data_IF_942881335151
#
_entry.id   IF_942881335151
#
_cell.length_a   1.000
_cell.length_b   1.000
_cell.length_c   1.000
_cell.angle_alpha   90.00
_cell.angle_beta   90.00
_cell.angle_gamma   90.00
#
_symmetry.space_group_name_H-M   'P 1'
#
loop_
_entity.id
_entity.type
_entity.pdbx_description
1 polymer ?
#
# COMPACT_ATOMS: atom_id res chain seq x y z
N UNK A 1 -28.03 30.95 -12.12
CA UNK A 1 -27.28 30.16 -11.68
C UNK A 1 -25.96 30.26 -11.74
N UNK A 2 -25.16 29.94 -10.67
CA UNK A 2 -23.41 30.29 -10.43
C UNK A 2 -23.31 28.32 -11.29
N UNK A 3 -22.03 29.25 -12.59
CA UNK A 3 -22.20 28.06 -13.12
C UNK A 3 -21.49 26.53 -12.94
N UNK A 4 -21.47 25.79 -11.13
CA UNK A 4 -20.67 24.52 -10.72
C UNK A 4 -21.91 24.29 -9.66
N UNK A 5 -23.28 24.51 -9.66
CA UNK A 5 -24.47 24.13 -9.18
C UNK A 5 -25.06 23.04 -9.73
N UNK A 6 -25.50 22.06 -8.90
CA UNK A 6 -26.37 21.42 -9.22
C UNK A 6 -27.31 21.58 -8.80
N UNK A 7 -28.92 21.07 -9.60
CA UNK A 7 -29.86 21.71 -8.81
C UNK A 7 -30.15 20.80 -8.06
N UNK A 8 -31.43 21.42 -7.01
CA UNK A 8 -31.57 20.42 -6.07
C UNK A 8 -32.25 19.31 -6.13
N UNK A 9 -32.14 18.54 -5.76
CA UNK A 9 -32.36 16.87 -5.74
C UNK A 9 -32.31 15.91 -6.73
N UNK A 10 -31.55 16.97 -7.61
CA UNK A 10 -30.57 15.45 -8.78
C UNK A 10 -29.83 14.10 -8.05
N UNK A 11 -29.67 13.39 -8.93
CA UNK A 11 -29.62 11.97 -8.17
C UNK A 11 -28.00 11.94 -8.86
N UNK A 12 -26.89 13.02 -7.71
CA UNK A 12 -25.56 12.70 -7.96
C UNK A 12 -24.12 11.22 -8.08
N UNK A 13 -24.77 10.36 -6.91
CA UNK A 13 -24.76 9.23 -7.51
C UNK A 13 -24.65 8.66 -9.08
N UNK A 14 -26.29 8.13 -9.29
CA UNK A 14 -26.44 7.45 -10.49
C UNK A 14 -25.72 8.47 -11.42
N UNK A 15 -25.72 9.71 -12.10
CA UNK A 15 -24.60 10.35 -12.89
C UNK A 15 -23.26 10.37 -12.83
N UNK A 16 -23.07 10.31 -11.37
CA UNK A 16 -21.40 9.90 -11.33
C UNK A 16 -21.42 8.13 -11.74
N UNK A 17 -22.08 7.84 -11.19
CA UNK A 17 -21.94 5.79 -11.62
C UNK A 17 -21.67 5.89 -13.14
N UNK A 18 -22.83 6.85 -14.06
CA UNK A 18 -22.82 6.30 -15.63
C UNK A 18 -21.92 6.79 -15.91
N UNK A 19 -21.55 8.61 -15.69
CA UNK A 19 -20.12 8.74 -16.31
C UNK A 19 -19.04 8.34 -15.72
N UNK A 20 -18.82 7.48 -15.27
CA UNK A 20 -17.58 6.71 -15.01
C UNK A 20 -17.58 5.49 -16.09
N UNK A 21 -19.13 4.84 -15.89
CA UNK A 21 -18.95 3.66 -16.62
C UNK A 21 -18.61 3.55 -17.65
N UNK A 22 -19.36 4.76 -18.46
CA UNK A 22 -19.42 5.13 -20.16
C UNK A 22 -18.24 4.91 -20.62
N UNK A 23 -16.64 5.59 -19.98
CA UNK A 23 -15.29 5.42 -20.36
C UNK A 23 -14.93 4.38 -20.51
N UNK A 24 -14.95 3.93 -19.30
CA UNK A 24 -14.64 2.32 -18.20
C UNK A 24 -14.98 1.17 -19.53
N UNK A 25 -16.59 1.14 -20.06
CA UNK A 25 -16.65 0.12 -21.58
C UNK A 25 -15.56 0.69 -22.26
N UNK A 26 -15.26 2.11 -23.11
CA UNK A 26 -14.15 1.86 -23.95
C UNK A 26 -12.93 1.37 -23.78
N UNK A 27 -12.53 1.79 -22.63
CA UNK A 27 -10.75 1.08 -22.19
C UNK A 27 -11.35 -0.17 -22.65
N UNK A 28 -12.38 -1.06 -21.95
CA UNK A 28 -12.77 -2.24 -22.22
C UNK A 28 -12.46 -2.97 -23.94
N UNK A 29 -12.92 -2.11 -24.26
CA UNK A 29 -12.88 -2.21 -26.35
C UNK A 29 -11.31 -2.20 -26.77
N UNK A 30 -10.86 -0.99 -26.13
CA UNK A 30 -9.53 -0.64 -26.38
C UNK A 30 -8.42 -1.94 -26.15
N UNK A 31 -9.01 -2.31 -25.08
CA UNK A 31 -7.82 -3.65 -24.60
C UNK A 31 -7.65 -4.62 -25.29
N UNK A 32 -8.70 -4.95 -26.73
CA UNK A 32 -8.83 -6.00 -27.27
C UNK A 32 -7.62 -5.65 -28.76
N UNK A 33 -7.67 -4.70 -29.20
CA UNK A 33 -6.73 -3.95 -30.36
C UNK A 33 -4.99 -3.93 -29.72
N UNK A 34 -4.73 -4.20 -28.19
CA UNK A 34 -3.34 -3.83 -27.73
C UNK A 34 -3.26 -5.08 -27.39
N UNK A 35 -3.51 -6.54 -27.44
CA UNK A 35 -3.13 -8.03 -27.62
C UNK A 35 -1.98 -8.58 -28.04
N UNK A 36 -1.08 -7.46 -28.66
CA UNK A 36 -0.39 -7.31 -29.79
C UNK A 36 0.97 -7.15 -29.20
N UNK A 37 1.14 -6.41 -28.18
CA UNK A 37 2.60 -5.58 -27.99
C UNK A 37 3.27 -6.00 -26.52
N UNK A 38 4.15 -6.41 -26.78
CA UNK A 38 5.52 -7.18 -25.47
C UNK A 38 5.26 -6.47 -23.93
N UNK A 39 4.54 -5.62 -24.00
CA UNK A 39 4.94 -4.55 -22.29
C UNK A 39 3.41 -4.91 -21.59
N UNK A 40 3.39 -5.93 -20.76
CA UNK A 40 2.25 -6.49 -19.90
C UNK A 40 2.67 -5.33 -18.56
N UNK A 41 1.92 -3.90 -18.40
CA UNK A 41 1.74 -3.12 -17.92
C UNK A 41 0.06 -3.31 -18.06
N UNK A 42 -0.74 -3.59 -17.01
CA UNK A 42 -2.25 -4.08 -17.02
C UNK A 42 -2.82 -2.25 -16.89
N UNK A 43 -2.89 -1.69 -17.72
CA UNK A 43 -3.51 -0.33 -18.09
C UNK A 43 -4.90 -0.44 -18.39
N UNK A 44 -5.48 0.59 -17.85
CA UNK A 44 -6.81 1.17 -17.88
C UNK A 44 -7.43 0.52 -17.09
N UNK A 45 -9.07 -0.37 -17.34
CA UNK A 45 -9.93 -0.85 -16.59
C UNK A 45 -9.19 -2.23 -15.60
N UNK A 46 -8.14 -2.58 -16.08
CA UNK A 46 -7.73 -3.79 -14.68
C UNK A 46 -7.22 -3.00 -13.72
N UNK A 47 -6.67 -1.93 -13.98
CA UNK A 47 -6.02 -0.89 -13.02
C UNK A 47 -6.90 0.07 -12.07
N UNK A 48 -8.24 0.36 -12.63
CA UNK A 48 -9.36 1.36 -12.10
C UNK A 48 -9.83 0.22 -11.63
N UNK A 49 -9.85 -1.44 -11.57
CA UNK A 49 -10.88 -2.09 -11.13
C UNK A 49 -9.95 -2.06 -9.70
N UNK A 50 -9.17 -2.50 -9.61
CA UNK A 50 -7.72 -2.75 -8.69
C UNK A 50 -8.22 -1.87 -7.77
N UNK A 51 -7.98 0.06 -8.33
CA UNK A 51 -7.95 0.76 -7.46
C UNK A 51 -9.10 0.71 -6.09
N UNK A 52 -10.54 0.31 -7.09
CA UNK A 52 -11.70 0.32 -6.18
C UNK A 52 -12.02 -1.07 -5.69
N UNK A 53 -11.22 -1.99 -6.05
CA UNK A 53 -12.16 -3.04 -5.34
C UNK A 53 -10.74 -3.56 -4.07
N UNK A 54 -9.56 -3.11 -4.18
CA UNK A 54 -8.81 -3.75 -3.44
C UNK A 54 -9.04 -2.85 -2.12
N UNK A 55 -8.69 -3.90 -0.62
CA UNK A 55 -8.46 -3.56 0.94
C UNK A 55 -7.18 -3.23 0.48
N UNK A 56 -7.23 -2.30 2.32
CA UNK A 56 -5.92 -2.18 2.90
C UNK A 56 -5.33 -3.29 3.27
N UNK A 57 -4.09 -3.05 2.85
CA UNK A 57 -3.34 -4.14 3.27
C UNK A 57 -2.92 -5.35 2.41
N UNK A 58 -3.81 -4.94 1.39
CA UNK A 58 -3.72 -6.16 0.15
C UNK A 58 -2.87 -5.45 -0.93
N UNK A 59 -1.42 -6.03 -1.13
CA UNK A 59 -0.61 -5.88 -2.48
C UNK A 59 -1.23 -6.54 -3.15
N UNK A 60 -1.35 -5.65 -4.83
CA UNK A 60 -1.60 -6.63 -5.65
C UNK A 60 0.04 -7.69 -6.07
N UNK A 61 -0.09 -8.50 -6.42
CA UNK A 61 1.31 -9.47 -7.11
C UNK A 61 1.62 -9.07 -7.82
N UNK A 62 1.32 -8.15 -8.73
CA UNK A 62 1.41 -7.66 -9.93
C UNK A 62 2.21 -6.37 -10.05
N UNK A 63 2.27 -5.48 -8.76
CA UNK A 63 2.67 -4.16 -8.20
C UNK A 63 3.52 -4.19 -7.49
N UNK A 64 4.78 -4.37 -7.52
CA UNK A 64 5.78 -4.26 -6.70
C UNK A 64 5.37 -2.34 -6.02
N UNK A 65 5.29 -2.56 -4.53
CA UNK A 65 5.18 -1.19 -3.78
C UNK A 65 6.42 -0.41 -3.76
N UNK A 66 6.31 0.88 -4.52
CA UNK A 66 7.13 1.82 -5.08
C UNK A 66 7.11 2.89 -4.36
N UNK A 67 8.01 3.47 -4.02
CA UNK A 67 8.38 4.72 -2.89
C UNK A 67 8.86 5.80 -3.66
N UNK A 68 8.83 7.04 -4.46
CA UNK A 68 9.17 8.05 -4.96
C UNK A 68 9.74 9.31 -4.21
N UNK A 69 10.97 8.97 -4.46
CA UNK A 69 11.04 10.07 -3.02
C UNK A 69 12.06 11.36 -4.01
N UNK A 70 11.43 12.13 -3.62
CA UNK A 70 11.98 13.79 -4.66
C UNK A 70 12.62 14.60 -3.78
N UNK A 71 13.66 15.51 -4.40
CA UNK A 71 14.07 16.52 -3.38
C UNK A 71 13.93 17.48 -3.13
N UNK A 72 14.06 18.72 -2.37
CA UNK A 72 13.69 20.13 -2.06
C UNK A 72 14.74 20.67 -3.63
N UNK A 73 13.65 21.79 -4.03
CA UNK A 73 14.50 22.22 -5.53
C UNK A 73 15.94 22.60 -5.15
N UNK A 74 16.07 22.65 -4.10
CA UNK A 74 18.25 23.26 -3.85
C UNK A 74 18.78 22.22 -4.28
N UNK A 75 18.53 20.66 -3.74
CA UNK A 75 19.15 19.66 -3.68
C UNK A 75 19.23 18.70 -5.43
N UNK A 76 17.88 19.09 -6.04
CA UNK A 76 16.97 18.02 -6.92
C UNK A 76 18.68 18.06 -7.80
N UNK A 77 19.36 18.52 -8.31
CA UNK A 77 20.20 18.13 -8.86
C UNK A 77 21.84 17.50 -8.40
N UNK A 78 21.93 17.61 -7.07
CA UNK A 78 23.07 17.02 -6.24
C UNK A 78 23.23 15.49 -6.18
N UNK A 79 23.91 14.63 -7.00
CA UNK A 79 23.99 13.36 -6.82
C UNK A 79 24.72 12.80 -6.03
N UNK A 80 25.82 13.43 -5.37
CA UNK A 80 26.10 13.00 -3.94
C UNK A 80 25.54 12.74 -2.96
N UNK A 81 24.60 13.95 -2.75
CA UNK A 81 23.66 13.87 -1.50
C UNK A 81 22.32 12.93 -2.31
N UNK A 82 22.13 12.43 -3.01
CA UNK A 82 21.25 11.11 -3.72
C UNK A 82 21.81 9.69 -3.59
N UNK A 83 23.01 10.17 -3.87
CA UNK A 83 23.61 8.54 -3.85
C UNK A 83 24.06 8.21 -1.90
N UNK A 84 24.70 9.72 -1.12
CA UNK A 84 24.45 9.39 0.16
C UNK A 84 22.98 8.95 1.08
N UNK A 85 21.92 9.80 0.61
CA UNK A 85 20.81 8.95 1.38
C UNK A 85 20.06 7.54 0.44
N UNK A 86 20.83 7.16 -0.19
CA UNK A 86 20.48 6.02 -1.31
C UNK A 86 21.19 4.74 -0.80
N UNK A 87 22.39 5.08 -0.02
CA UNK A 87 22.79 3.86 0.42
C UNK A 87 22.11 3.93 1.78
N UNK A 88 22.07 5.32 2.60
CA UNK A 88 21.47 4.69 3.73
C UNK A 88 20.17 4.46 4.16
N UNK A 89 19.15 4.25 2.83
CA UNK A 89 17.62 4.19 2.99
C UNK A 89 17.84 2.57 2.61
N UNK A 90 18.85 2.06 1.98
CA UNK A 90 18.75 0.26 1.19
C UNK A 90 18.99 -0.42 2.65
N UNK A 91 17.88 -1.09 2.61
CA UNK A 91 18.04 -2.28 3.38
C UNK A 91 18.76 -3.39 3.03
N UNK A 92 20.11 -3.54 4.14
CA UNK A 92 20.83 -4.82 4.08
C UNK A 92 20.49 -5.63 5.10
N UNK A 93 20.35 -6.61 4.54
CA UNK A 93 20.12 -7.92 6.05
C UNK A 93 21.80 -8.70 6.03
N UNK A 94 22.26 -9.37 7.31
CA UNK A 94 22.81 -9.64 7.55
C UNK A 94 22.66 -10.96 6.44
N UNK A 95 21.89 -11.65 6.06
CA UNK A 95 21.36 -13.15 4.66
C UNK A 95 21.75 -12.91 3.91
N UNK A 96 22.26 -11.05 2.86
CA UNK A 96 22.46 -10.82 1.59
C UNK A 96 23.73 -11.09 1.59
N UNK A 97 24.83 -10.68 2.66
CA UNK A 97 26.47 -11.03 2.32
C UNK A 97 26.79 -12.14 3.24
N UNK A 98 25.98 -12.56 4.01
CA UNK A 98 27.18 -13.48 4.80
C UNK A 98 26.31 -14.95 4.67
N UNK A 99 27.45 -16.44 5.07
CA UNK A 99 27.03 -17.51 4.80
C UNK A 99 27.43 -17.84 6.57
N UNK A 100 26.06 -18.32 7.12
CA UNK A 100 25.80 -18.86 8.46
C UNK A 100 26.46 -20.24 8.56
N UNK A 101 27.24 -21.23 9.22
CA UNK A 101 27.78 -22.36 9.73
C UNK A 101 27.27 -22.85 11.18
N UNK A 102 26.80 -23.47 11.64
CA UNK A 102 26.53 -23.58 13.36
C UNK A 102 27.13 -25.15 13.74
N UNK A 103 27.75 -25.13 14.14
CA UNK A 103 28.01 -26.49 15.21
C UNK A 103 27.95 -26.59 16.33
N UNK A 104 26.50 -26.88 16.61
CA UNK A 104 26.18 -27.34 18.04
C UNK A 104 26.87 -28.22 19.30
N UNK A 105 27.67 -28.96 18.45
CA UNK A 105 28.66 -29.91 19.17
C UNK A 105 29.96 -29.28 20.12
N UNK A 106 30.10 -28.39 19.16
CA UNK A 106 31.37 -27.74 19.68
C UNK A 106 31.24 -26.20 20.12
N UNK A 107 29.64 -25.75 19.69
CA UNK A 107 28.91 -24.61 20.34
C UNK A 107 29.70 -23.08 19.59
N UNK A 108 29.51 -22.89 18.26
CA UNK A 108 30.07 -22.62 17.82
C UNK A 108 29.63 -22.23 16.53
N UNK A 109 29.29 -20.80 16.77
CA UNK A 109 28.96 -20.04 15.56
C UNK A 109 29.88 -19.72 14.31
N UNK A 110 29.96 -19.75 12.97
CA UNK A 110 30.81 -19.20 11.84
C UNK A 110 30.02 -18.81 10.98
N UNK A 111 30.61 -17.37 10.98
CA UNK A 111 30.03 -16.43 10.03
C UNK A 111 30.84 -15.93 8.75
N UNK A 112 30.66 -16.28 7.99
CA UNK A 112 31.44 -16.07 6.67
C UNK A 112 30.46 -14.67 5.72
N UNK A 113 31.74 -13.54 6.07
CA UNK A 113 31.20 -12.57 5.11
C UNK A 113 31.99 -12.32 4.07
N UNK A 114 31.23 -12.15 3.06
CA UNK A 114 31.41 -11.49 1.79
C UNK A 114 31.74 -9.92 1.70
N UNK A 115 32.49 -8.97 2.19
CA UNK A 115 32.97 -7.69 2.30
C UNK A 115 32.80 -7.41 0.67
N UNK A 116 32.99 -8.07 0.08
CA UNK A 116 33.05 -7.20 -1.24
C UNK A 116 31.96 -6.89 -2.09
N UNK A 117 30.92 -7.40 -1.66
CA UNK A 117 29.23 -7.00 -2.10
C UNK A 117 28.59 -5.81 -1.07
N UNK A 118 29.45 -5.60 -0.15
CA UNK A 118 29.04 -4.30 0.58
C UNK A 118 29.98 -3.56 1.33
N UNK A 119 31.01 -2.89 0.85
CA UNK A 119 31.89 -2.06 0.94
C UNK A 119 31.34 -0.52 0.67
N UNK A 120 30.67 -0.71 -0.15
CA UNK A 120 30.08 0.41 -0.56
C UNK A 120 29.31 1.09 0.65
N UNK A 121 28.34 0.29 1.60
CA UNK A 121 27.46 0.15 2.15
C UNK A 121 27.88 0.54 4.06
N UNK A 122 28.62 -0.59 4.13
CA UNK A 122 28.83 -0.41 5.62
C UNK A 122 30.12 -1.12 6.05
N UNK A 123 30.92 -0.51 6.79
CA UNK A 123 32.00 -0.48 7.15
C UNK A 123 32.23 -2.30 7.78
N UNK A 124 33.36 -3.11 7.47
CA UNK A 124 33.93 -4.62 8.25
C UNK A 124 33.52 -4.14 9.63
N UNK A 125 34.39 -2.83 10.76
CA UNK A 125 34.43 -2.76 11.53
C UNK A 125 32.62 -2.67 12.57
N UNK A 126 32.06 -1.89 11.66
CA UNK A 126 30.58 -1.69 12.05
C UNK A 126 29.22 -2.64 12.09
N UNK A 127 29.81 -3.61 10.82
CA UNK A 127 29.21 -5.17 11.08
C UNK A 127 29.36 -6.21 11.56
N UNK A 128 30.80 -5.97 12.29
CA UNK A 128 31.06 -7.08 13.95
C UNK A 128 30.14 -6.36 14.78
N UNK A 129 30.32 -4.85 15.09
CA UNK A 129 29.78 -4.30 16.17
C UNK A 129 28.62 -4.73 15.92
N UNK A 130 27.47 -4.71 15.39
CA UNK A 130 26.27 -4.87 15.17
C UNK A 130 26.08 -6.25 15.86
N UNK A 131 26.65 -7.45 15.13
CA UNK A 131 26.76 -8.49 15.52
C UNK A 131 27.10 -9.07 16.94
N UNK A 132 27.93 -8.68 17.55
CA UNK A 132 28.28 -8.38 18.70
C UNK A 132 27.36 -7.94 20.02
N UNK A 133 27.06 -6.57 19.62
CA UNK A 133 25.61 -6.56 20.55
C UNK A 133 24.66 -6.83 20.57
N UNK A 134 24.30 -7.47 19.17
CA UNK A 134 22.92 -8.03 19.17
C UNK A 134 23.08 -9.94 19.70
N UNK A 135 24.17 -10.35 19.52
CA UNK A 135 24.67 -11.49 20.52
C UNK A 135 24.44 -11.52 22.23
N UNK A 136 25.38 -10.43 22.62
CA UNK A 136 25.16 -9.88 24.01
C UNK A 136 24.17 -9.76 24.52
N UNK A 137 23.15 -8.93 23.84
CA UNK A 137 21.42 -8.43 24.46
C UNK A 137 21.26 -10.28 25.04
N UNK A 138 21.23 -11.01 23.94
CA UNK A 138 20.79 -12.78 24.20
C UNK A 138 21.45 -14.00 25.02
N UNK A 139 22.35 -13.38 25.67
CA UNK A 139 23.02 -14.54 25.75
C UNK A 139 24.27 -13.65 26.81
N UNK A 140 24.40 -12.46 27.54
CA UNK A 140 25.49 -11.74 28.34
C UNK A 140 26.79 -11.91 27.82
N UNK A 141 27.85 -11.38 28.29
CA UNK A 141 29.05 -11.55 28.17
C UNK A 141 30.03 -12.93 28.31
N UNK A 142 29.44 -14.09 28.21
CA UNK A 142 29.79 -15.24 28.51
C UNK A 142 30.30 -15.97 26.96
N UNK A 143 31.27 -14.72 26.46
CA UNK A 143 31.22 -15.26 24.82
C UNK A 143 32.68 -14.79 23.96
N UNK A 144 33.24 -15.50 23.61
CA UNK A 144 34.79 -15.46 22.83
C UNK A 144 34.08 -15.03 21.86
N UNK A 145 34.65 -13.96 21.08
CA UNK A 145 34.72 -13.37 19.40
C UNK A 145 36.53 -13.70 19.04
N UNK A 146 36.22 -14.61 18.13
CA UNK A 146 37.53 -14.48 17.07
C UNK A 146 37.44 -14.07 15.70
N UNK A 147 38.01 -12.75 15.62
CA UNK A 147 38.07 -12.53 14.23
C UNK A 147 38.99 -13.12 13.86
N UNK A 148 39.09 -13.69 12.40
CA UNK A 148 39.63 -14.05 11.47
C UNK A 148 39.97 -13.16 10.30
N UNK A 149 40.80 -12.95 10.06
CA UNK A 149 41.11 -11.83 8.70
C UNK A 149 40.88 -12.77 7.36
N UNK A 150 40.70 -13.76 7.15
CA UNK A 150 40.35 -14.36 5.61
C UNK A 150 39.27 -15.01 5.50
N UNK A 151 38.42 -15.64 7.13
CA UNK A 151 37.33 -16.81 7.08
C UNK A 151 36.23 -15.47 8.13
N UNK A 152 36.55 -14.64 8.45
CA UNK A 152 35.40 -13.65 9.12
C UNK A 152 34.99 -14.02 10.41
N UNK A 153 33.95 -14.01 10.74
CA UNK A 153 33.77 -13.75 12.51
C UNK A 153 33.13 -15.14 13.04
N UNK A 154 34.19 -15.56 13.84
CA UNK A 154 33.76 -17.27 14.76
C UNK A 154 33.65 -16.62 16.21
N UNK A 155 32.72 -17.72 16.38
CA UNK A 155 31.71 -16.94 17.67
C UNK A 155 32.02 -18.38 18.83
N UNK A 156 32.58 -18.56 19.55
CA UNK A 156 32.35 -19.60 20.52
C UNK A 156 31.90 -18.80 21.99
N UNK A 157 30.97 -20.11 22.01
CA UNK A 157 29.97 -19.67 23.51
C UNK A 157 30.32 -20.77 24.68
N UNK A 158 30.49 -20.31 25.87
CA UNK A 158 30.54 -21.16 27.04
C UNK A 158 29.90 -22.06 27.47
N UNK A 159 30.14 -23.36 27.74
CA UNK A 159 29.88 -24.53 28.17
C UNK A 159 28.37 -24.06 29.21
N UNK A 160 28.15 -23.27 29.56
CA UNK A 160 26.79 -22.85 30.54
C UNK A 160 25.80 -22.15 29.45
N UNK A 161 26.06 -22.38 28.55
CA UNK A 161 24.60 -21.84 27.47
C UNK A 161 24.25 -22.98 27.04
N UNK A 162 22.69 -23.22 27.13
CA UNK A 162 22.12 -24.26 26.59
C UNK A 162 22.38 -24.10 24.96
N UNK A 163 22.18 -25.28 24.57
CA UNK A 163 22.45 -25.33 23.12
C UNK A 163 20.98 -24.81 22.14
N UNK A 164 19.43 -24.79 22.56
CA UNK A 164 18.58 -24.34 22.60
C UNK A 164 18.79 -22.88 22.31
N UNK A 165 19.50 -22.03 22.94
CA UNK A 165 19.30 -20.78 22.51
C UNK A 165 20.42 -20.42 22.14
N UNK A 166 21.20 -21.15 21.75
CA UNK A 166 22.46 -20.90 20.35
C UNK A 166 21.47 -21.24 19.19
N UNK A 167 20.51 -22.23 19.34
CA UNK A 167 20.28 -22.16 17.38
C UNK A 167 19.09 -21.04 17.54
N UNK A 168 18.62 -20.95 18.40
CA UNK A 168 17.50 -19.56 18.66
C UNK A 168 18.59 -18.08 18.17
N UNK A 169 19.35 -17.62 18.39
CA UNK A 169 20.23 -16.88 17.78
C UNK A 169 20.63 -17.27 16.78
N UNK A 170 21.24 -18.37 16.23
CA UNK A 170 21.55 -18.50 14.80
C UNK A 170 20.21 -18.53 13.80
N UNK A 171 18.78 -18.46 13.97
CA UNK A 171 17.86 -18.21 13.32
C UNK A 171 17.55 -16.78 13.04
N UNK A 172 17.68 -16.08 14.25
CA UNK A 172 17.50 -14.95 14.31
C UNK A 172 18.72 -14.05 13.59
N UNK A 173 20.06 -14.70 13.40
CA UNK A 173 20.96 -13.78 12.98
C UNK A 173 21.07 -13.33 11.43
N UNK A 174 20.60 -14.03 10.73
CA UNK A 174 20.26 -13.38 9.66
C UNK A 174 19.32 -12.80 8.98
N UNK A 175 18.42 -12.24 9.99
CA UNK A 175 17.52 -11.08 9.55
C UNK A 175 17.40 -9.45 10.34
N UNK A 176 18.89 -9.65 11.20
CA UNK A 176 19.47 -8.77 11.51
C UNK A 176 19.68 -7.38 10.57
N UNK A 177 19.27 -6.32 10.60
CA UNK A 177 19.85 -4.86 9.79
C UNK A 177 20.91 -5.00 10.23
N UNK A 178 22.27 -4.64 8.69
CA UNK A 178 23.21 -4.43 8.93
C UNK A 178 23.52 -2.68 8.66
N UNK A 179 22.79 -2.47 7.46
CA UNK A 179 22.25 -1.14 6.96
C UNK A 179 20.73 -0.99 6.64
N UNK A 180 20.06 0.20 6.60
CA UNK A 180 18.99 1.01 5.92
C UNK A 180 18.34 0.49 7.17
N UNK A 181 16.73 0.89 6.45
CA UNK A 181 15.33 1.33 7.07
C UNK A 181 14.56 -0.30 6.48
N UNK A 182 14.07 -0.96 7.30
CA UNK A 182 13.25 -2.29 7.31
C UNK A 182 12.66 -1.55 6.36
N UNK A 183 12.29 -2.79 5.54
CA UNK A 183 10.93 -2.48 4.38
C UNK A 183 10.85 -1.56 3.15
N UNK A 184 12.55 -1.07 3.02
CA UNK A 184 13.01 -0.70 1.73
C UNK A 184 14.46 -1.54 1.04
N UNK A 185 13.90 -2.37 0.28
CA UNK A 185 14.92 -3.45 -0.21
C UNK A 185 15.59 -3.42 -1.13
N UNK A 186 15.65 -2.55 -2.42
CA UNK A 186 16.21 -1.79 -3.00
C UNK A 186 15.79 -0.62 -3.41
N UNK A 187 16.78 0.66 -3.43
CA UNK A 187 16.40 1.80 -3.93
C UNK A 187 17.56 2.45 -5.42
N UNK A 188 17.09 2.94 -6.50
CA UNK A 188 17.98 3.47 -7.27
C UNK A 188 17.65 5.04 -7.64
N UNK A 189 18.41 5.76 -8.35
CA UNK A 189 18.62 6.85 -8.25
C UNK A 189 18.15 7.26 -10.48
N UNK A 190 17.12 7.87 -10.42
CA UNK A 190 16.60 8.08 -11.63
C UNK A 190 16.65 9.49 -12.07
N UNK A 191 16.30 9.96 -13.40
CA UNK A 191 16.26 11.46 -13.44
C UNK A 191 15.06 11.12 -14.29
N UNK A 192 14.07 12.17 -13.70
CA UNK A 192 12.77 12.49 -13.83
C UNK A 192 12.41 14.08 -14.42
N UNK A 193 12.08 14.67 -15.53
CA UNK A 193 11.72 16.26 -15.73
C UNK A 193 13.20 17.04 -15.16
N UNK A 194 14.65 16.39 -15.38
CA UNK A 194 15.81 17.42 -14.79
C UNK A 194 15.69 17.27 -13.40
N UNK A 195 15.12 16.65 -13.12
CA UNK A 195 15.37 16.29 -11.07
C UNK A 195 15.69 15.16 -10.91
N UNK A 196 16.91 14.91 -9.87
CA UNK A 196 17.02 13.15 -9.41
C UNK A 196 15.79 12.87 -8.51
N UNK A 197 15.52 11.60 -8.79
CA UNK A 197 14.53 11.07 -7.93
C UNK A 197 14.95 9.67 -7.50
N UNK A 198 14.49 9.25 -6.21
CA UNK A 198 14.73 8.19 -5.70
C UNK A 198 13.26 7.18 -5.81
N UNK A 199 13.86 6.39 -6.52
CA UNK A 199 12.75 4.92 -6.33
C UNK A 199 13.31 4.06 -5.51
N UNK A 200 12.24 3.66 -4.77
CA UNK A 200 12.64 2.52 -3.89
C UNK A 200 11.76 1.27 -4.19
N UNK A 201 12.02 0.17 -3.96
CA UNK A 201 11.06 -0.94 -3.59
C UNK A 201 10.63 -1.35 -2.50
N UNK A 202 9.22 -1.20 -1.94
CA UNK A 202 8.99 -1.62 -0.24
C UNK A 202 8.62 -2.82 -0.22
N UNK A 203 9.24 -3.70 1.00
CA UNK A 203 8.37 -5.28 1.18
C UNK A 203 7.18 -4.73 2.16
N UNK A 204 6.45 -5.41 2.60
CA UNK A 204 5.88 -5.64 3.57
C UNK A 204 5.94 -5.83 5.04
N UNK A 205 6.86 -6.39 5.21
CA UNK A 205 8.47 -6.97 6.52
C UNK A 205 8.90 -5.53 6.63
N UNK A 206 7.98 -4.39 7.40
CA UNK A 206 8.74 -3.25 8.28
C UNK A 206 8.01 -3.45 9.82
N UNK A 207 8.79 -2.52 11.04
CA UNK A 207 8.06 -3.08 12.12
C UNK A 207 7.52 -1.46 12.34
N UNK A 208 8.12 -0.26 11.95
CA UNK A 208 8.06 0.89 11.26
C UNK A 208 7.90 1.35 10.44
N UNK A 209 6.71 2.20 10.32
CA UNK A 209 6.51 2.46 8.73
C UNK A 209 7.31 3.69 8.22
N UNK A 210 8.58 3.14 6.87
CA UNK A 210 9.23 3.33 6.31
C UNK A 210 9.49 4.99 6.12
N UNK A 211 8.26 5.76 5.44
CA UNK A 211 7.85 6.52 4.96
C UNK A 211 7.96 7.73 6.41
N UNK A 212 7.85 7.68 7.33
CA UNK A 212 7.93 8.59 8.42
C UNK A 212 9.17 8.39 9.29
N UNK A 213 9.96 7.16 8.96
CA UNK A 213 11.66 6.92 9.17
C UNK A 213 12.18 8.13 8.35
N UNK A 214 12.06 7.79 6.70
CA UNK A 214 12.61 8.73 6.26
C UNK A 214 12.30 10.04 5.74
N UNK A 215 11.25 10.84 6.24
CA UNK A 215 10.37 12.10 6.59
C UNK A 215 11.04 13.12 7.21
N UNK A 216 11.33 12.00 8.85
CA UNK A 216 11.85 12.84 9.90
C UNK A 216 13.33 12.64 9.59
N UNK A 217 14.37 11.89 9.09
CA UNK A 217 15.92 11.59 9.24
C UNK A 217 16.31 12.81 7.76
N UNK A 218 15.41 12.69 6.95
CA UNK A 218 16.06 13.67 5.81
C UNK A 218 15.14 14.84 5.41
N UNK A 219 14.32 15.25 6.66
CA UNK A 219 13.41 16.58 6.30
C UNK A 219 13.86 17.78 5.56
N UNK A 220 15.53 18.14 6.03
CA UNK A 220 16.39 19.14 5.28
C UNK A 220 16.01 18.76 3.68
N UNK A 221 16.75 17.57 3.17
CA UNK A 221 16.94 17.52 1.92
C UNK A 221 15.38 17.00 1.17
N UNK A 222 14.37 16.48 1.44
CA UNK A 222 13.53 15.92 0.78
C UNK A 222 12.15 16.28 0.97
N UNK A 223 11.69 16.95 -0.05
CA UNK A 223 10.34 17.14 0.04
C UNK A 223 9.17 16.49 0.42
N UNK A 224 8.71 16.60 1.83
CA UNK A 224 7.42 15.67 2.14
C UNK A 224 6.56 16.02 1.42
N UNK A 225 5.80 16.89 0.65
CA UNK A 225 4.80 16.80 0.03
C UNK A 225 4.58 16.20 -0.91
N UNK A 226 5.92 15.84 -1.92
CA UNK A 226 6.21 15.41 -3.19
C UNK A 226 6.74 14.23 -2.94
N UNK A 227 6.65 13.22 -2.25
CA UNK A 227 6.43 11.59 -1.99
C UNK A 227 5.44 11.29 -2.22
N UNK A 228 5.29 10.38 -3.42
CA UNK A 228 4.42 9.14 -3.51
C UNK A 228 4.89 8.32 -3.13
N UNK A 229 3.95 6.86 -2.76
CA UNK A 229 3.75 5.54 -2.98
C UNK A 229 2.48 4.85 -3.20
N UNK A 230 2.48 4.03 -3.99
CA UNK A 230 1.53 2.59 -4.38
C UNK A 230 1.32 2.38 -2.76
N UNK A 231 1.60 2.33 -1.90
CA UNK A 231 1.58 1.57 -0.84
C UNK A 231 0.88 2.11 0.22
N UNK A 232 -1.10 1.72 -0.25
CA UNK A 232 -1.94 2.23 0.76
C UNK A 232 -2.28 2.36 2.33
N UNK A 233 -1.42 1.16 2.88
CA UNK A 233 -1.58 1.07 3.71
C UNK A 233 -0.16 1.76 4.56
N UNK A 234 0.61 2.36 3.91
CA UNK A 234 1.89 3.38 3.91
C UNK A 234 1.37 4.91 4.26
N UNK A 235 0.20 4.96 3.08
CA UNK A 235 -0.24 6.46 3.00
C UNK A 235 -1.20 6.45 3.93
N UNK A 236 -2.12 5.55 4.55
CA UNK A 236 -3.28 5.48 5.99
C UNK A 236 -2.59 5.72 6.90
N UNK A 237 -1.54 4.87 7.48
CA UNK A 237 -0.77 4.65 8.66
C UNK A 237 -0.08 6.30 8.71
N UNK A 238 0.46 6.95 8.10
CA UNK A 238 1.27 8.26 8.08
C UNK A 238 0.70 9.64 8.06
N UNK A 239 -0.59 9.24 6.73
CA UNK A 239 -1.51 10.45 6.23
C UNK A 239 -2.74 10.17 6.87
N UNK A 240 -3.01 9.36 7.20
CA UNK A 240 -4.83 9.06 7.62
C UNK A 240 -5.27 9.16 6.42
N UNK A 241 -6.94 8.94 6.86
CA UNK A 241 -7.69 8.54 5.47
C UNK A 241 -7.88 9.20 4.66
N UNK A 242 -7.89 11.04 4.34
CA UNK A 242 -7.73 12.08 3.35
C UNK A 242 -6.62 11.94 2.97
N UNK A 243 -5.20 11.42 3.29
CA UNK A 243 -3.99 11.41 2.59
C UNK A 243 -4.42 10.31 1.55
N UNK A 244 -4.70 8.96 2.26
CA UNK A 244 -5.18 8.03 1.59
C UNK A 244 -6.09 8.08 -0.07
N UNK A 245 -7.11 9.53 0.46
CA UNK A 245 -8.61 9.81 -0.22
C UNK A 245 -7.45 10.15 -1.77
N UNK A 246 -6.75 11.26 -1.30
CA UNK A 246 -6.35 11.95 -2.11
C UNK A 246 -5.18 11.37 -3.12
N UNK A 247 -4.56 10.42 -2.79
CA UNK A 247 -3.73 9.31 -3.79
C UNK A 247 -4.25 8.37 -4.56
N UNK A 248 -5.26 8.14 -4.47
CA UNK A 248 -6.61 6.93 -4.97
C UNK A 248 -7.01 8.12 -6.29
N UNK A 249 -7.34 9.48 -5.69
CA UNK A 249 -8.04 10.26 -6.46
C UNK A 249 -7.04 10.88 -7.70
N UNK A 250 -5.67 11.02 -7.65
CA UNK A 250 -4.29 11.39 -8.28
C UNK A 250 -4.44 9.72 -9.19
N UNK A 251 -4.39 8.56 -8.38
CA UNK A 251 -4.22 7.48 -9.59
C UNK A 251 -4.88 7.21 -10.11
N UNK A 252 -6.57 7.35 -9.96
CA UNK A 252 -7.89 7.03 -10.67
C UNK A 252 -7.99 8.54 -12.07
N UNK A 253 -7.54 9.45 -11.26
CA UNK A 253 -7.24 10.81 -12.61
C UNK A 253 -5.82 10.39 -13.70
N UNK A 254 -4.53 9.92 -13.15
CA UNK A 254 -3.65 9.31 -14.39
C UNK A 254 -4.28 8.07 -14.90
N UNK A 255 -5.20 7.17 -14.32
CA UNK A 255 -5.73 6.05 -14.93
C UNK A 255 -6.75 6.85 -16.28
N UNK A 256 -7.59 7.16 -16.00
CA UNK A 256 -8.48 8.00 -17.29
C UNK A 256 -7.42 8.96 -18.35
N UNK A 257 -6.51 9.63 -17.67
CA UNK A 257 -5.66 10.46 -18.56
C UNK A 257 -4.87 9.78 -19.50
N UNK A 258 -3.75 8.55 -19.04
CA UNK A 258 -3.04 8.00 -20.09
C UNK A 258 -3.98 6.93 -21.28
N UNK A 259 -5.53 6.98 -20.71
CA UNK A 259 -6.18 6.45 -21.83
C UNK A 259 -6.80 7.05 -22.79
N UNK A 260 -6.43 8.69 -22.75
CA UNK A 260 -7.34 9.56 -23.33
C UNK A 260 -8.24 10.08 -23.02
N UNK A 261 -9.12 9.68 -21.74
CA UNK A 261 -10.53 9.67 -21.43
C UNK A 261 -10.52 10.77 -21.19
N UNK A 262 -11.16 11.79 -21.28
CA UNK A 262 -11.59 12.87 -20.11
C UNK A 262 -12.93 13.35 -19.13
N UNK A 263 -12.77 12.91 -18.25
CA UNK A 263 -13.68 12.62 -16.71
C UNK A 263 -13.76 14.03 -15.85
N UNK A 264 -14.76 14.35 -15.40
CA UNK A 264 -14.63 15.55 -15.10
C UNK A 264 -14.25 14.82 -12.90
N UNK A 265 -13.44 15.43 -13.23
CA UNK A 265 -12.78 14.89 -11.47
C UNK A 265 -14.03 15.07 -10.04
N UNK A 266 -15.20 15.45 -10.68
CA UNK A 266 -15.76 15.23 -9.39
C UNK A 266 -16.70 13.76 -9.15
N UNK A 267 -17.20 13.67 -10.15
CA UNK A 267 -17.39 12.22 -10.52
C UNK A 267 -16.61 10.90 -9.60
N UNK A 268 -15.09 11.26 -9.43
CA UNK A 268 -14.35 10.09 -9.81
C UNK A 268 -14.07 10.71 -7.46
N UNK A 269 -14.33 11.96 -7.36
CA UNK A 269 -14.21 12.12 -5.87
C UNK A 269 -15.35 12.13 -5.10
N UNK A 270 -16.42 11.95 -6.38
CA UNK A 270 -17.86 11.32 -4.97
C UNK A 270 -18.03 10.00 -4.67
N UNK A 271 -16.84 8.95 -5.52
CA UNK A 271 -16.93 7.67 -5.36
C UNK A 271 -15.96 7.22 -4.54
N UNK A 272 -14.83 8.35 -4.63
CA UNK A 272 -13.59 8.10 -3.09
C UNK A 272 -14.39 8.63 -1.79
N UNK A 273 -15.02 9.64 -2.12
CA UNK A 273 -15.59 10.08 -0.92
C UNK A 273 -16.98 9.07 0.19
N UNK A 274 -17.52 7.94 -1.15
CA UNK A 274 -17.84 7.06 -0.98
C UNK A 274 -17.51 5.92 -0.27
N UNK A 275 -15.86 5.50 -0.21
CA UNK A 275 -15.43 4.63 0.04
C UNK A 275 -14.37 4.82 1.37
N UNK A 276 -14.69 6.35 1.73
CA UNK A 276 -13.91 6.52 2.63
C UNK A 276 -14.58 7.61 3.87
N UNK A 277 -15.59 7.64 3.82
CA UNK A 277 -16.77 8.18 4.48
C UNK A 277 -16.65 7.74 5.94
N UNK A 278 -16.66 6.49 6.08
CA UNK A 278 -16.04 5.65 7.68
C UNK A 278 -15.17 5.88 8.18
N UNK A 279 -13.95 6.42 7.67
CA UNK A 279 -12.59 6.71 8.06
C UNK A 279 -11.87 5.52 7.72
N UNK A 280 -12.37 4.30 6.90
CA UNK A 280 -12.12 2.92 6.52
C UNK A 280 -12.03 3.24 5.20
N UNK A 281 -10.97 2.60 4.50
CA UNK A 281 -11.24 2.42 2.87
C UNK A 281 -11.92 1.00 2.66
N UNK A 282 -13.23 1.79 2.24
CA UNK A 282 -14.34 0.16 1.76
C UNK A 282 -13.81 0.15 0.40
N UNK A 283 -14.13 -1.30 -0.28
CA UNK A 283 -13.57 -1.38 -1.33
C UNK A 283 -14.97 -1.86 -2.08
N UNK A 284 -14.84 -1.33 -3.19
CA UNK A 284 -15.84 -1.08 -3.95
C UNK A 284 -16.25 -2.97 -4.55
N UNK A 285 -16.35 -3.74 -3.35
CA UNK A 285 -16.76 -5.31 -3.87
C UNK A 285 -18.32 -5.61 -3.44
N UNK A 286 -18.96 -6.13 -4.27
CA UNK A 286 -19.89 -6.73 -3.38
C UNK A 286 -20.53 -7.04 -1.96
N UNK A 287 -19.46 -8.40 -1.75
CA UNK A 287 -19.52 -8.55 -0.43
C UNK A 287 -19.16 -7.49 0.76
N UNK A 288 -18.80 -6.21 0.64
CA UNK A 288 -18.61 -4.61 1.22
C UNK A 288 -19.55 -3.95 1.03
N UNK A 289 -20.39 -4.00 -0.37
CA UNK A 289 -21.25 -3.21 -0.33
C UNK A 289 -22.46 -3.76 0.31
N UNK A 290 -22.92 -4.83 -0.09
CA UNK A 290 -24.20 -5.38 0.28
C UNK A 290 -24.52 -5.58 1.79
N UNK A 291 -23.18 -5.52 2.99
CA UNK A 291 -23.17 -6.14 4.32
C UNK A 291 -24.28 -5.02 4.90
N UNK A 292 -23.89 -3.76 4.28
CA UNK A 292 -24.92 -2.54 4.82
C UNK A 292 -25.80 -2.28 4.66
N UNK A 293 -26.44 -3.06 3.05
CA UNK A 293 -28.03 -2.94 2.35
C UNK A 293 -28.87 -3.61 3.09
N UNK A 294 -30.20 -3.09 2.67
CA UNK A 294 -31.42 -4.14 2.94
C UNK A 294 -31.61 -5.34 2.45
N UNK A 295 -32.08 -6.32 2.86
CA UNK A 295 -32.38 -8.24 2.61
C UNK A 295 -32.64 -7.93 1.27
N UNK A 296 -33.37 -6.94 0.66
CA UNK A 296 -33.79 -7.01 -0.55
C UNK A 296 -32.79 -6.99 -1.68
N UNK A 297 -32.41 -5.63 -1.41
CA UNK A 297 -30.98 -4.95 -2.22
C UNK A 297 -30.15 -6.41 -2.03
N UNK A 298 -29.71 -6.84 -1.38
CA UNK A 298 -29.00 -7.97 -0.60
C UNK A 298 -28.98 -9.33 -1.83
N UNK A 299 -30.55 -9.72 -1.42
CA UNK A 299 -30.99 -10.51 -2.42
C UNK A 299 -30.59 -10.45 -4.20
N UNK A 300 -31.43 -8.85 -4.50
CA UNK A 300 -30.93 -8.31 -5.97
C UNK A 300 -29.60 -8.86 -6.57
N UNK A 301 -28.55 -8.49 -5.66
CA UNK A 301 -27.13 -8.32 -5.65
C UNK A 301 -26.59 -9.86 -6.50
N UNK A 302 -26.58 -10.39 -5.78
CA UNK A 302 -26.21 -12.06 -5.55
C UNK A 302 -26.45 -12.70 -4.32
N UNK A 303 -26.78 -14.06 -4.52
CA UNK A 303 -26.93 -15.16 -3.78
C UNK A 303 -28.44 -14.86 -3.43
N UNK A 304 -29.82 -14.63 -4.21
CA UNK A 304 -30.49 -14.44 -3.78
C UNK A 304 -31.36 -15.77 -2.09
N UNK A 305 -31.16 -16.93 -3.12
CA UNK A 305 -31.53 -17.51 -1.82
C UNK A 305 -31.04 -17.94 -0.28
N UNK A 306 -29.68 -17.54 -0.26
CA UNK A 306 -29.03 -17.71 0.71
C UNK A 306 -29.54 -16.69 1.62
N UNK A 307 -29.06 -15.44 1.33
CA UNK A 307 -29.91 -13.99 1.71
C UNK A 307 -31.14 -14.32 2.15
N UNK A 308 -31.76 -14.60 1.60
CA UNK A 308 -32.88 -14.73 1.85
C UNK A 308 -33.29 -15.83 3.46
N UNK A 309 -33.08 -17.01 3.23
CA UNK A 309 -32.92 -17.45 3.90
C UNK A 309 -32.38 -17.35 5.84
N UNK A 310 -31.04 -16.83 5.43
CA UNK A 310 -30.46 -16.13 6.56
C UNK A 310 -31.40 -15.19 7.09
N UNK A 311 -31.91 -13.91 6.23
CA UNK A 311 -32.87 -13.12 7.03
C UNK A 311 -34.00 -13.38 7.89
N UNK A 312 -34.73 -14.59 6.90
CA UNK A 312 -35.55 -15.70 7.52
C UNK A 312 -35.33 -16.00 8.91
N UNK A 313 -33.99 -16.77 9.07
CA UNK A 313 -33.70 -17.27 10.16
C UNK A 313 -33.40 -16.06 11.32
N UNK A 314 -32.44 -15.05 11.13
CA UNK A 314 -32.70 -13.71 11.90
C UNK A 314 -33.99 -13.17 12.19
N UNK A 315 -35.19 -13.32 11.18
CA UNK A 315 -36.62 -12.36 11.65
C UNK A 315 -35.83 -10.87 11.02
N UNK A 316 -35.22 -10.71 10.23
CA UNK A 316 -34.88 -9.35 9.87
C UNK A 316 -35.75 -8.73 9.14
N UNK A 317 -36.06 -7.21 9.10
CA UNK A 317 -36.89 -6.57 8.31
C UNK A 317 -36.38 -6.25 7.36
N UNK A 318 -37.09 -5.40 6.24
CA UNK A 318 -36.64 -4.48 5.28
C UNK A 318 -37.49 -3.56 5.21
N UNK A 319 -37.32 -2.42 5.26
CA UNK A 319 -38.16 -0.94 5.74
C UNK A 319 -38.52 -0.18 4.24
N UNK A 320 -37.59 -0.83 2.97
CA UNK A 320 -37.79 -0.48 1.71
C UNK A 320 -37.69 0.61 1.29
N UNK A 321 -36.79 1.34 2.33
CA UNK A 321 -36.10 2.76 1.74
C UNK A 321 -34.96 2.63 0.22
N UNK A 322 -34.81 1.51 0.42
CA UNK A 322 -33.64 1.81 -1.20
C UNK A 322 -34.23 1.89 -2.20
N UNK A 323 -33.64 2.54 -3.50
CA UNK A 323 -34.01 2.34 -4.74
C UNK A 323 -34.72 0.75 -5.12
N UNK A 324 -33.30 -0.07 -5.17
CA UNK A 324 -33.43 -1.65 -5.60
C UNK A 324 -34.50 -2.28 -5.01
N UNK A 325 -34.59 -2.04 -3.62
CA UNK A 325 -36.16 -2.44 -2.89
C UNK A 325 -37.32 -1.80 -3.23
N UNK A 326 -37.68 -0.80 -3.46
CA UNK A 326 -38.61 -0.50 -4.05
C UNK A 326 -39.06 -0.31 -5.70
N UNK A 327 -38.08 -0.79 -6.90
CA UNK A 327 -38.59 -1.44 -7.91
C UNK A 327 -38.64 -2.49 -7.99
N UNK A 328 -38.23 -3.62 -6.93
CA UNK A 328 -38.88 -4.79 -6.64
C UNK A 328 -39.96 -4.86 -6.50
N UNK A 329 -40.48 -4.11 -5.78
CA UNK A 329 -42.18 -4.00 -5.28
C UNK A 329 -42.91 -3.19 -5.99
N UNK A 330 -42.31 -2.96 -6.87
CA UNK A 330 -43.53 -1.98 -7.65
C UNK A 330 -43.92 -0.39 -7.12
N UNK A 331 -42.79 -0.22 -6.17
CA UNK A 331 -43.42 1.13 -5.21
C UNK A 331 -42.47 2.19 -5.98
N UNK A 332 -43.14 3.72 -5.53
CA UNK A 332 -42.22 4.60 -6.86
C UNK A 332 -41.04 5.20 -5.42
N UNK A 333 -40.01 5.42 -6.46
CA UNK A 333 -38.48 5.59 -5.75
C UNK A 333 -38.34 6.98 -4.90
N UNK A 334 -38.14 7.07 -4.22
CA UNK A 334 -37.95 8.27 -3.14
C UNK A 334 -36.57 9.23 -3.29
N UNK A 335 -36.07 9.40 -4.47
CA UNK A 335 -35.12 9.80 -4.99
C UNK A 335 -34.84 10.60 -5.98
N UNK A 336 -34.15 11.79 -6.03
CA UNK A 336 -34.28 12.93 -6.73
C UNK A 336 -35.17 13.74 -6.98
N UNK A 337 -35.93 14.05 -7.96
CA UNK A 337 -37.29 14.68 -8.28
C UNK A 337 -38.49 13.87 -7.64
N UNK A 338 -38.07 12.46 -7.46
CA UNK A 338 -39.30 11.50 -6.90
C UNK A 338 -39.08 11.60 -5.42
N UNK A 339 -38.54 13.02 -4.60
CA UNK A 339 -38.68 13.20 -3.43
C UNK A 339 -39.51 14.57 -3.03
N UNK A 340 -39.64 15.03 -3.95
CA UNK A 340 -40.78 16.15 -4.05
C UNK A 340 -42.17 15.82 -3.59
N UNK A 341 -42.47 16.38 -2.66
CA UNK A 341 -43.88 16.24 -2.35
C UNK A 341 -44.92 17.42 -3.08
N UNK A 342 -45.34 17.66 -3.84
CA UNK A 342 -46.60 18.25 -4.16
C UNK A 342 -47.81 18.40 -3.25
N UNK A 343 -48.14 19.83 -2.71
CA UNK A 343 -49.06 19.83 -1.26
C UNK A 343 -49.85 20.89 -2.58
N UNK A 344 -51.47 20.73 -2.60
CA UNK A 344 -52.19 21.93 -2.93
C UNK A 344 -52.26 22.64 -1.94
N UNK A 345 -52.22 24.09 -2.48
CA UNK A 345 -52.02 25.35 -1.73
C UNK A 345 -53.56 25.98 -1.15
N UNK A 346 -54.61 25.16 -1.38
CA UNK A 346 -55.66 25.22 -1.11
C UNK A 346 -56.82 24.34 0.35
N UNK A 347 -55.83 23.88 0.59
CA UNK A 347 -56.04 22.45 2.01
C UNK A 347 -55.35 23.69 2.91
N UNK A 348 -55.75 24.67 3.96
CA UNK A 348 -55.82 24.89 5.31
C UNK A 348 -55.88 24.11 6.15
#
# INVERSE_FOLDING_TARGET
MKKYQIDPYEAVGIIAAQSLAEPTTQMTMRTFHYAGVAEHVPTGLPTFKRLVELKLGTTSPQMKPLLVIRFRPEYKDNLEIANKILKEIEYISLKDFTKMKLNLDKRKIIILIKFDEVKDYVDKKTIFDIIKKEIEKHVGKNLKFVEDEEKGLLIKFSSKIERRKIYNIFIKLPNISANGIQGIRRAVISRENDENIIKAVITPEYKENPLKIIINKYKEFIDPYKIYTNSRELVYNMFGIEGLRNILLMEAKNIYDTQGLDIDIRHISLLLDYMTFTGKLLPLKAEYIIKHKSVLAQAAYERAVSVLIDAAVRGRKDELEGIVERNLVGLPINIGTGRIILKYKGDK
#
